data_IF_012480926148
#
_entry.id   IF_012480926148
#
_cell.length_a   1.000
_cell.length_b   1.000
_cell.length_c   1.000
_cell.angle_alpha   90.00
_cell.angle_beta   90.00
_cell.angle_gamma   90.00
#
_symmetry.space_group_name_H-M   'P 1'
#
loop_
_entity.id
_entity.type
_entity.pdbx_description
1 polymer ?
#
# COMPACT_ATOMS: atom_id res chain seq x y z
N UNK A 1 4.09 1.82 3.54
CA UNK A 1 2.96 1.69 3.00
C UNK A 1 2.16 3.16 3.05
N UNK A 2 2.46 3.95 3.99
CA UNK A 2 1.53 5.21 4.18
C UNK A 2 1.45 6.06 2.63
N UNK A 3 2.81 5.91 2.27
CA UNK A 3 3.15 7.11 1.03
C UNK A 3 2.20 6.35 -0.17
N UNK A 4 2.33 5.10 -0.37
CA UNK A 4 1.58 4.22 -1.76
C UNK A 4 0.14 4.41 -1.27
N UNK A 5 -0.62 4.38 -0.23
CA UNK A 5 -2.10 4.98 0.25
C UNK A 5 -2.29 5.88 -0.28
N UNK A 6 -1.47 7.04 0.18
CA UNK A 6 -2.18 8.58 0.23
C UNK A 6 -2.03 8.62 -1.57
N UNK A 7 -1.36 7.98 -2.19
CA UNK A 7 -0.51 8.28 -3.85
C UNK A 7 -1.93 7.97 -4.45
N UNK A 8 -2.07 6.56 -4.14
CA UNK A 8 -3.47 6.21 -4.78
C UNK A 8 -4.92 6.30 -4.50
N UNK A 9 -5.16 6.71 -3.25
CA UNK A 9 -6.43 7.50 -2.73
C UNK A 9 -6.35 8.68 -3.40
N UNK A 10 -5.29 9.58 -3.58
CA UNK A 10 -5.25 10.96 -4.34
C UNK A 10 -5.68 10.47 -5.40
N UNK A 11 -4.88 9.91 -6.53
CA UNK A 11 -5.00 9.45 -7.75
C UNK A 11 -6.70 9.16 -8.21
N UNK A 12 -7.58 8.18 -7.04
CA UNK A 12 -8.99 8.28 -7.44
C UNK A 12 -9.73 9.21 -6.78
N UNK A 13 -9.45 10.36 -5.92
CA UNK A 13 -9.95 11.28 -5.85
C UNK A 13 -9.27 12.66 -6.55
N UNK A 14 -8.81 12.53 -7.87
CA UNK A 14 -8.90 13.77 -8.79
C UNK A 14 -9.66 13.38 -9.71
N UNK A 15 -10.77 14.08 -10.01
CA UNK A 15 -11.47 13.99 -11.11
C UNK A 15 -10.92 14.60 -12.80
N UNK A 16 -9.22 15.33 -12.65
CA UNK A 16 -8.66 16.18 -13.88
C UNK A 16 -7.92 15.33 -14.33
N UNK A 17 -7.29 14.17 -14.08
CA UNK A 17 -6.08 13.68 -14.46
C UNK A 17 -6.03 13.19 -15.54
N UNK A 18 -7.15 13.09 -16.40
CA UNK A 18 -7.47 13.01 -17.95
C UNK A 18 -6.81 14.63 -18.69
N UNK A 19 -6.71 15.76 -18.26
CA UNK A 19 -6.34 16.68 -18.79
C UNK A 19 -4.42 16.64 -18.68
N UNK A 20 -4.31 16.00 -17.99
CA UNK A 20 -2.49 16.12 -18.22
C UNK A 20 -1.96 15.04 -19.46
N UNK A 21 -2.68 13.82 -19.53
CA UNK A 21 -2.21 13.34 -21.41
C UNK A 21 -3.70 13.54 -22.34
N UNK A 22 -3.66 14.56 -23.20
CA UNK A 22 -4.38 14.74 -23.86
C UNK A 22 -4.69 13.62 -25.04
N UNK A 23 -3.80 12.56 -25.13
CA UNK A 23 -3.83 11.79 -25.72
C UNK A 23 -4.73 10.55 -25.33
N UNK A 24 -5.36 10.30 -24.20
CA UNK A 24 -5.92 9.03 -23.94
C UNK A 24 -7.29 9.62 -23.78
N UNK A 25 -8.48 10.74 -24.64
CA UNK A 25 -8.98 10.94 -24.55
C UNK A 25 -9.66 10.37 -25.84
N UNK A 26 -10.76 9.70 -26.13
CA UNK A 26 -11.33 9.18 -27.37
C UNK A 26 -13.33 9.39 -27.23
N UNK A 27 -13.49 9.29 -28.19
CA UNK A 27 -14.76 9.89 -28.81
C UNK A 27 -15.23 8.15 -27.95
N UNK A 28 -14.75 6.97 -27.90
CA UNK A 28 -15.53 6.30 -26.71
C UNK A 28 -15.48 6.08 -25.77
N UNK A 29 -14.86 6.48 -24.74
CA UNK A 29 -14.34 6.69 -23.41
C UNK A 29 -14.32 8.40 -22.57
N UNK A 30 -15.64 7.55 -21.79
CA UNK A 30 -16.07 8.55 -20.76
C UNK A 30 -14.99 9.30 -19.79
N UNK A 31 -15.18 10.29 -19.32
CA UNK A 31 -14.40 11.21 -18.45
C UNK A 31 -13.76 10.44 -17.26
N UNK A 32 -14.71 8.82 -16.74
CA UNK A 32 -14.38 8.15 -15.86
C UNK A 32 -13.10 7.33 -16.55
N UNK A 33 -13.43 6.80 -18.06
CA UNK A 33 -12.63 5.49 -18.52
C UNK A 33 -10.92 6.25 -18.82
N UNK A 34 -11.35 7.86 -19.04
CA UNK A 34 -10.04 8.34 -19.48
C UNK A 34 -9.35 8.52 -18.32
N UNK A 35 -9.88 8.88 -17.15
CA UNK A 35 -9.36 9.16 -15.27
C UNK A 35 -8.97 7.53 -15.24
N UNK A 36 -9.06 6.24 -15.47
CA UNK A 36 -8.68 5.02 -14.99
C UNK A 36 -7.13 4.82 -15.70
N UNK A 37 -7.47 5.16 -17.33
CA UNK A 37 -6.34 5.14 -17.98
C UNK A 37 -4.98 5.61 -18.08
N UNK A 38 -5.74 7.30 -17.26
CA UNK A 38 -4.61 7.79 -17.34
C UNK A 38 -3.58 7.67 -16.09
N UNK A 39 -4.57 7.01 -14.99
CA UNK A 39 -3.98 6.51 -13.89
C UNK A 39 -3.32 5.32 -13.78
N UNK A 40 -3.78 4.23 -14.52
CA UNK A 40 -2.67 3.44 -14.84
C UNK A 40 -1.30 3.74 -15.63
N UNK A 41 -1.37 4.25 -16.31
CA UNK A 41 -0.07 4.90 -16.90
C UNK A 41 0.44 5.50 -16.35
N UNK A 42 0.19 6.34 -15.11
CA UNK A 42 1.44 7.20 -14.14
C UNK A 42 1.65 5.75 -13.21
N UNK A 43 0.82 4.71 -12.75
CA UNK A 43 1.28 3.63 -11.98
C UNK A 43 2.31 3.18 -12.48
N UNK A 44 1.91 2.86 -13.55
CA UNK A 44 3.64 2.00 -15.04
C UNK A 44 4.18 2.53 -14.53
N UNK A 45 4.77 4.52 -15.03
CA UNK A 45 6.04 4.50 -14.81
C UNK A 45 6.79 5.48 -13.41
N UNK A 46 5.58 5.42 -12.15
CA UNK A 46 5.99 5.65 -11.29
C UNK A 46 6.35 4.51 -10.55
N UNK A 47 6.43 3.26 -10.92
CA UNK A 47 6.59 2.47 -10.37
C UNK A 47 7.94 1.68 -10.86
N UNK A 48 7.98 2.03 -12.55
CA UNK A 48 9.29 1.64 -13.16
C UNK A 48 10.62 2.44 -12.34
N UNK A 49 10.23 3.89 -12.63
CA UNK A 49 10.99 4.83 -12.31
C UNK A 49 11.56 4.27 -10.50
N UNK A 50 10.57 3.84 -9.55
CA UNK A 50 10.84 3.60 -8.47
C UNK A 50 12.02 2.18 -8.41
N UNK A 51 11.52 1.47 -9.20
CA UNK A 51 12.05 0.16 -9.36
C UNK A 51 13.97 0.28 -10.07
N UNK A 52 13.80 0.95 -10.93
CA UNK A 52 14.76 1.41 -11.71
C UNK A 52 15.84 2.21 -10.27
N UNK A 53 15.52 3.42 -9.69
CA UNK A 53 16.05 4.12 -8.32
C UNK A 53 15.93 2.98 -7.35
N UNK A 54 15.65 1.58 -7.21
CA UNK A 54 15.88 0.90 -6.06
C UNK A 54 17.12 0.31 -6.26
N UNK A 55 16.89 -0.23 -7.77
CA UNK A 55 18.38 -1.44 -8.29
C UNK A 55 19.52 -0.43 -8.79
N UNK A 56 19.15 1.10 -8.51
CA UNK A 56 20.81 1.96 -9.37
C UNK A 56 21.27 2.18 -7.29
N UNK A 57 19.93 2.22 -6.38
CA UNK A 57 20.57 2.88 -4.93
C UNK A 57 21.03 1.65 -4.35
N UNK A 58 20.16 0.86 -4.00
CA UNK A 58 20.43 -0.65 -3.28
C UNK A 58 22.03 -1.32 -4.07
N UNK A 59 23.04 -1.07 -3.34
CA UNK A 59 24.45 -1.35 -3.83
C UNK A 59 24.05 -2.78 -3.05
N UNK A 60 24.09 -4.30 -3.76
CA UNK A 60 24.17 -5.28 -3.46
C UNK A 60 25.19 -5.35 -2.97
N UNK A 61 25.57 -6.10 -1.84
CA UNK A 61 27.06 -6.56 -1.37
C UNK A 61 26.86 -7.76 -2.30
N UNK A 62 27.97 -7.65 -3.32
CA UNK A 62 28.04 -8.97 -4.10
C UNK A 62 28.54 -10.44 -3.28
N UNK A 63 27.79 -11.70 -2.85
CA UNK A 63 28.23 -12.35 -2.14
C UNK A 63 29.60 -12.55 -2.49
N UNK A 64 30.48 -12.80 -1.54
CA UNK A 64 31.94 -12.96 -1.70
C UNK A 64 31.86 -14.44 -1.63
N UNK A 65 32.08 -15.43 -3.07
CA UNK A 65 32.76 -16.73 -3.23
C UNK A 65 33.90 -16.80 -2.90
N UNK A 66 33.67 -17.14 -1.95
CA UNK A 66 34.88 -18.40 -1.06
C UNK A 66 35.06 -19.24 -2.28
N UNK A 67 36.52 -18.97 -3.23
CA UNK A 67 37.56 -20.41 -2.77
C UNK A 67 38.18 -20.69 -2.59
N UNK A 68 38.98 -21.28 -2.92
CA UNK A 68 38.71 -23.30 -2.45
C UNK A 68 39.57 -23.20 -1.31
N UNK A 69 39.25 -24.03 -0.07
CA UNK A 69 40.19 -24.63 0.74
C UNK A 69 39.66 -25.67 1.37
N UNK A 70 39.72 -26.88 1.62
CA UNK A 70 39.88 -28.08 2.51
C UNK A 70 38.20 -27.92 3.27
N UNK A 71 37.74 -29.49 3.35
CA UNK A 71 37.69 -30.76 3.27
C UNK A 71 36.45 -31.04 2.82
N UNK A 72 36.41 -32.37 1.78
CA UNK A 72 35.78 -33.69 1.60
C UNK A 72 34.80 -33.66 2.06
N UNK A 73 33.43 -33.48 1.28
CA UNK A 73 32.26 -33.94 0.87
C UNK A 73 31.33 -33.65 -0.47
N UNK A 74 31.52 -34.87 -1.64
CA UNK A 74 30.95 -34.91 -2.85
C UNK A 74 29.40 -35.06 -2.64
N UNK A 75 29.20 -32.95 -3.03
CA UNK A 75 27.42 -33.07 -3.40
C UNK A 75 27.92 -32.34 -4.64
N UNK A 76 27.67 -32.76 -6.21
CA UNK A 76 27.39 -32.24 -7.34
C UNK A 76 26.78 -30.71 -7.40
N UNK A 77 27.55 -30.17 -8.28
CA UNK A 77 28.15 -29.07 -8.91
C UNK A 77 27.06 -28.90 -10.14
N UNK A 78 25.95 -29.55 -9.67
CA UNK A 78 24.81 -28.91 -10.70
C UNK A 78 24.49 -27.36 -10.12
N UNK A 79 24.82 -26.49 -11.23
CA UNK A 79 23.77 -25.13 -11.42
C UNK A 79 22.58 -24.93 -10.82
N UNK A 80 22.13 -24.87 -9.78
CA UNK A 80 20.93 -24.93 -9.45
C UNK A 80 20.24 -23.84 -10.48
N UNK A 81 19.27 -23.59 -11.14
CA UNK A 81 19.18 -22.31 -11.86
C UNK A 81 18.99 -21.43 -10.87
N UNK A 82 19.06 -20.75 -10.82
CA UNK A 82 18.89 -18.70 -10.03
C UNK A 82 17.39 -18.96 -9.07
N UNK A 83 16.71 -19.74 -9.60
CA UNK A 83 15.23 -20.02 -9.13
C UNK A 83 14.65 -21.28 -7.85
N UNK A 84 15.69 -22.17 -8.17
CA UNK A 84 16.18 -23.03 -7.16
C UNK A 84 16.88 -22.27 -6.07
N UNK A 85 17.95 -21.52 -6.00
CA UNK A 85 18.56 -20.56 -5.18
C UNK A 85 17.59 -19.57 -4.29
N UNK A 86 16.56 -19.01 -4.85
CA UNK A 86 15.57 -17.93 -4.59
C UNK A 86 14.75 -18.82 -3.97
N UNK A 87 13.85 -20.31 -4.47
CA UNK A 87 13.14 -20.54 -3.60
C UNK A 87 13.61 -21.23 -2.52
N UNK A 88 14.94 -22.02 -2.46
CA UNK A 88 15.53 -22.46 -0.97
C UNK A 88 15.89 -20.86 -0.38
N UNK A 89 15.76 -20.09 -0.40
CA UNK A 89 16.37 -18.17 0.56
C UNK A 89 14.51 -18.08 0.81
N UNK A 90 13.67 -18.48 0.50
CA UNK A 90 12.64 -18.17 0.40
C UNK A 90 12.09 -19.27 1.49
N UNK A 91 12.25 -20.57 1.19
CA UNK A 91 11.60 -21.68 2.30
C UNK A 91 12.62 -21.50 3.65
N UNK A 92 13.23 -21.17 3.69
CA UNK A 92 14.59 -21.12 4.78
C UNK A 92 14.58 -19.93 5.57
N UNK A 93 13.82 -19.02 5.52
CA UNK A 93 13.31 -17.89 6.68
C UNK A 93 12.15 -17.66 7.46
N UNK A 94 12.05 -17.64 8.51
CA UNK A 94 10.86 -17.18 9.16
C UNK A 94 10.34 -16.21 8.68
N UNK A 95 10.73 -15.52 7.39
CA UNK A 95 9.47 -14.05 6.94
C UNK A 95 8.36 -14.92 6.16
N UNK A 96 8.60 -16.12 5.75
CA UNK A 96 7.19 -16.64 4.76
C UNK A 96 5.71 -16.73 5.66
N UNK A 97 5.94 -16.74 6.90
CA UNK A 97 4.71 -16.46 7.54
C UNK A 97 4.34 -14.78 8.44
N UNK A 98 4.85 -14.11 7.84
CA UNK A 98 5.35 -12.97 7.91
C UNK A 98 4.62 -12.08 6.37
N UNK A 99 5.47 -12.90 5.41
CA UNK A 99 4.81 -12.47 4.37
C UNK A 99 3.42 -12.41 3.95
N UNK A 100 2.99 -14.16 4.87
CA UNK A 100 1.65 -14.88 4.07
C UNK A 100 0.61 -14.11 5.17
N UNK A 101 0.88 -13.42 6.28
CA UNK A 101 0.22 -12.51 7.02
C UNK A 101 0.07 -11.43 6.86
N UNK A 102 1.19 -10.90 5.95
CA UNK A 102 1.08 -9.32 5.47
C UNK A 102 -0.30 -9.24 4.13
N UNK A 103 0.33 -10.53 3.40
CA UNK A 103 -0.63 -10.46 1.88
C UNK A 103 -2.15 -10.66 2.79
N UNK A 104 -2.15 -11.58 3.48
CA UNK A 104 -3.74 -11.80 3.83
C UNK A 104 -4.24 -10.51 4.20
N UNK A 105 -3.44 -10.11 5.62
CA UNK A 105 -4.25 -8.64 6.11
C UNK A 105 -4.61 -7.43 5.23
N UNK A 106 -3.76 -7.50 3.54
CA UNK A 106 -3.79 -6.52 2.41
C UNK A 106 -5.03 -6.86 2.05
N UNK A 107 -5.19 -8.27 1.93
CA UNK A 107 -6.26 -8.81 1.33
C UNK A 107 -7.80 -8.66 2.22
N UNK A 108 -7.17 -9.13 3.17
CA UNK A 108 -8.80 -8.76 4.21
C UNK A 108 -9.21 -6.65 4.15
N UNK A 109 -8.16 -6.33 3.97
CA UNK A 109 -8.28 -4.10 4.29
C UNK A 109 -9.09 -3.83 2.63
N UNK A 110 -9.13 -4.81 1.82
CA UNK A 110 -9.53 -4.29 0.54
C UNK A 110 -11.06 -4.37 -0.08
N UNK A 111 -11.40 -5.40 0.57
CA UNK A 111 -12.86 -5.66 0.59
C UNK A 111 -13.76 -4.27 1.48
N UNK A 112 -12.94 -4.02 2.78
CA UNK A 112 -13.29 -3.73 4.17
C UNK A 112 -13.56 -1.87 3.38
N UNK A 113 -12.27 -1.65 2.67
CA UNK A 113 -11.98 -0.27 2.00
C UNK A 113 -12.97 0.15 0.85
N UNK A 114 -13.84 -0.93 0.06
CA UNK A 114 -14.71 -0.67 -1.21
C UNK A 114 -16.22 -0.83 -0.49
N UNK A 115 -16.21 -1.15 0.91
CA UNK A 115 -17.67 -1.51 1.34
C UNK A 115 -17.83 0.17 1.60
N UNK A 116 -16.78 0.44 2.56
CA UNK A 116 -16.76 2.02 3.23
C UNK A 116 -17.36 2.75 1.88
N UNK A 117 -16.69 3.01 0.81
CA UNK A 117 -16.80 3.74 -0.11
C UNK A 117 -18.17 3.68 -0.91
N UNK A 118 -18.61 2.49 -0.84
CA UNK A 118 -19.89 2.29 -1.32
C UNK A 118 -20.92 2.35 -0.72
N UNK A 119 -20.75 2.11 0.52
CA UNK A 119 -21.70 2.74 1.94
C UNK A 119 -21.78 4.61 1.58
N UNK A 120 -20.52 4.77 1.53
CA UNK A 120 -20.80 6.54 1.69
C UNK A 120 -21.85 6.93 0.70
N UNK A 121 -21.25 6.26 -0.62
CA UNK A 121 -21.91 6.28 -2.16
C UNK A 121 -23.43 6.07 -1.86
N UNK A 122 -23.99 4.58 -1.53
CA UNK A 122 -25.56 4.61 -1.42
C UNK A 122 -26.40 5.04 -0.07
N UNK A 123 -26.11 5.25 0.93
CA UNK A 123 -26.49 5.28 2.00
C UNK A 123 -26.22 6.54 2.71
N UNK A 124 -24.96 7.49 2.60
CA UNK A 124 -24.96 8.62 3.30
C UNK A 124 -25.07 9.70 2.00
N UNK A 125 -24.71 9.19 0.64
CA UNK A 125 -25.24 9.98 -0.35
C UNK A 125 -26.91 9.91 -1.15
N UNK A 126 -27.71 8.13 -1.06
CA UNK A 126 -28.60 8.25 -1.51
C UNK A 126 -28.38 7.85 -2.54
N UNK A 127 -27.35 7.76 -3.48
CA UNK A 127 -27.26 7.47 -5.01
C UNK A 127 -27.37 6.42 -5.37
N UNK A 128 -27.75 6.08 -6.26
CA UNK A 128 -27.97 4.44 -6.88
C UNK A 128 -26.76 4.27 -7.92
N UNK A 129 -26.32 3.35 -8.29
CA UNK A 129 -25.16 3.07 -8.54
C UNK A 129 -25.09 3.30 -10.18
N UNK A 130 -24.30 4.37 -10.98
CA UNK A 130 -24.74 5.10 -11.92
C UNK A 130 -25.21 6.59 -11.73
N UNK A 131 -25.89 6.70 -11.02
CA UNK A 131 -25.53 8.09 -10.22
C UNK A 131 -24.57 9.35 -10.10
N UNK A 132 -24.86 10.39 -10.53
CA UNK A 132 -23.87 11.09 -9.89
C UNK A 132 -24.02 11.71 -8.32
N UNK A 133 -25.03 10.97 -7.88
CA UNK A 133 -24.87 11.03 -6.50
C UNK A 133 -23.97 9.70 -5.61
N UNK A 134 -23.99 9.02 -6.41
CA UNK A 134 -23.28 7.63 -5.55
C UNK A 134 -21.72 7.99 -6.14
N UNK A 135 -21.15 8.85 -7.33
CA UNK A 135 -20.02 9.44 -7.83
C UNK A 135 -20.16 9.98 -6.40
N UNK A 136 -20.52 11.46 -6.43
CA UNK A 136 -20.08 11.96 -4.93
C UNK A 136 -19.59 11.63 -3.77
N UNK A 137 -20.80 10.41 -3.53
CA UNK A 137 -19.94 9.61 -2.18
C UNK A 137 -19.04 8.68 -2.39
N UNK A 138 -18.54 7.80 -2.93
CA UNK A 138 -17.83 7.40 -3.63
C UNK A 138 -15.83 8.31 -3.57
N UNK A 139 -16.57 9.42 -4.16
CA UNK A 139 -15.28 10.69 -4.10
C UNK A 139 -14.96 11.10 -2.83
N UNK A 140 -16.24 11.28 -1.99
CA UNK A 140 -16.37 11.80 -0.71
C UNK A 140 -15.13 10.33 -0.08
N UNK A 141 -16.04 8.96 0.31
CA UNK A 141 -15.06 8.25 0.73
C UNK A 141 -13.68 7.82 0.53
N UNK A 142 -13.24 8.30 -0.77
CA UNK A 142 -12.20 8.18 -1.48
C UNK A 142 -11.47 9.43 -1.09
N UNK A 143 -11.86 10.46 -0.51
CA UNK A 143 -10.63 11.82 0.31
C UNK A 143 -10.94 11.57 1.64
N UNK A 144 -11.79 10.62 2.31
CA UNK A 144 -11.97 10.06 3.53
C UNK A 144 -10.96 9.15 3.80
N UNK A 145 -10.64 7.98 3.35
CA UNK A 145 -9.27 6.91 2.98
C UNK A 145 -7.92 7.71 2.49
N UNK A 146 -7.86 9.23 2.14
CA UNK A 146 -6.68 9.68 1.90
C UNK A 146 -6.13 10.39 3.28
N UNK A 147 -7.29 11.27 3.74
CA UNK A 147 -7.08 12.06 4.93
C UNK A 147 -6.53 10.71 6.08
N UNK A 148 -6.95 9.65 5.77
CA UNK A 148 -6.67 8.34 6.95
C UNK A 148 -5.64 8.01 6.47
N UNK A 149 -4.84 7.89 5.33
CA UNK A 149 -3.26 7.42 5.72
C UNK A 149 -2.61 8.87 5.46
N UNK A 150 -2.85 9.66 5.57
CA UNK A 150 -2.12 11.00 5.64
C UNK A 150 -1.87 11.57 7.10
N UNK A 151 -3.19 11.05 7.91
CA UNK A 151 -2.50 11.01 9.55
C UNK A 151 -2.18 9.63 10.27
N UNK A 152 -2.33 8.79 9.48
CA UNK A 152 -1.37 7.03 9.92
C UNK A 152 -0.09 7.72 8.96
N UNK A 153 0.65 8.05 8.48
CA UNK A 153 1.63 8.58 7.77
C UNK A 153 2.55 8.90 8.71
N UNK A 154 1.84 10.40 9.22
CA UNK A 154 2.31 11.42 10.09
C UNK A 154 2.27 10.65 11.42
N UNK A 155 1.43 9.94 11.85
CA UNK A 155 1.28 8.94 13.18
C UNK A 155 2.58 8.47 13.38
N UNK A 156 2.67 7.64 11.92
CA UNK A 156 4.12 6.70 11.85
C UNK A 156 5.40 7.53 12.39
N UNK A 157 5.32 8.46 11.50
CA UNK A 157 6.35 8.92 11.75
C UNK A 157 6.58 9.53 13.43
N UNK A 158 5.59 10.17 14.06
CA UNK A 158 5.40 11.03 15.43
C UNK A 158 5.97 9.20 16.27
N UNK A 159 5.18 8.30 16.26
CA UNK A 159 5.27 7.10 16.76
C UNK A 159 6.39 7.09 17.76
N UNK A 160 7.61 7.21 16.98
CA UNK A 160 9.12 6.86 17.20
C UNK A 160 10.04 7.64 17.58
N UNK A 161 9.87 9.18 17.70
CA UNK A 161 10.72 10.16 18.71
C UNK A 161 9.47 9.73 20.00
N UNK A 162 8.19 9.62 20.19
CA UNK A 162 7.35 10.06 21.07
C UNK A 162 7.96 9.04 22.23
N UNK A 163 8.01 7.65 21.45
CA UNK A 163 8.16 6.15 22.39
C UNK A 163 9.70 6.53 23.02
N UNK A 164 10.72 6.74 22.11
CA UNK A 164 11.89 7.12 22.86
C UNK A 164 12.23 8.28 24.26
N UNK A 165 10.85 9.80 23.87
CA UNK A 165 10.95 10.20 24.89
C UNK A 165 10.23 10.25 25.97
N UNK A 166 8.90 9.73 25.85
CA UNK A 166 8.40 9.16 26.60
C UNK A 166 8.22 7.89 27.52
N UNK A 167 8.53 6.72 27.11
CA UNK A 167 8.38 5.39 27.07
C UNK A 167 7.22 4.79 26.63
N UNK A 168 7.50 3.38 26.22
CA UNK A 168 6.43 2.62 25.37
C UNK A 168 4.76 2.05 26.33
N UNK A 169 5.50 2.35 27.51
CA UNK A 169 4.23 1.76 28.74
C UNK A 169 3.21 2.83 28.54
N UNK A 170 3.66 4.44 28.90
CA UNK A 170 3.05 5.63 29.30
C UNK A 170 2.10 6.15 27.51
N UNK A 171 3.02 5.59 26.68
CA UNK A 171 2.31 6.27 25.28
C UNK A 171 1.40 4.70 24.95
N UNK A 172 1.08 3.99 25.67
CA UNK A 172 0.49 2.85 25.36
C UNK A 172 -0.85 3.26 26.01
N UNK A 173 -0.76 3.63 27.54
CA UNK A 173 -1.52 3.78 28.20
C UNK A 173 -2.63 4.86 27.67
N UNK A 174 -1.98 6.33 27.20
CA UNK A 174 -2.65 7.46 27.08
C UNK A 174 -3.11 6.99 25.39
N UNK A 175 -2.28 6.46 24.28
CA UNK A 175 -3.42 5.86 23.01
C UNK A 175 -4.26 5.16 23.90
N UNK A 176 -4.93 3.89 24.87
CA UNK A 176 -5.71 3.41 25.30
C UNK A 176 -6.27 4.27 26.10
N UNK A 177 -6.51 5.19 26.51
CA UNK A 177 -7.59 6.25 27.49
C UNK A 177 -7.44 7.04 26.06
N UNK A 178 -7.16 7.21 24.90
CA UNK A 178 -7.53 8.52 23.97
C UNK A 178 -8.86 7.48 23.17
N UNK A 179 -8.80 6.11 22.70
CA UNK A 179 -9.33 5.64 22.19
C UNK A 179 -10.58 5.34 23.18
N UNK A 180 -10.49 4.66 24.99
CA UNK A 180 -11.67 4.81 25.38
C UNK A 180 -12.77 6.41 25.02
N UNK A 181 -12.05 7.45 25.27
CA UNK A 181 -12.87 8.63 25.18
C UNK A 181 -13.52 8.90 23.78
N UNK A 182 -12.93 8.28 22.43
CA UNK A 182 -13.57 8.62 21.42
C UNK A 182 -14.34 7.33 21.00
N UNK A 183 -14.82 5.79 21.59
CA UNK A 183 -15.47 4.73 21.52
C UNK A 183 -16.46 5.65 22.65
N UNK A 184 -16.58 6.24 23.63
CA UNK A 184 -17.55 7.00 24.99
C UNK A 184 -18.71 7.15 24.00
N UNK A 185 -19.12 7.80 23.13
CA UNK A 185 -20.13 8.45 22.80
C UNK A 185 -20.62 7.72 21.39
N UNK A 186 -20.36 6.58 21.21
CA UNK A 186 -20.93 5.22 20.56
C UNK A 186 -21.53 4.27 20.91
N UNK A 187 -21.19 4.53 22.35
CA UNK A 187 -22.01 3.34 23.18
C UNK A 187 -23.21 4.20 23.83
N UNK A 188 -23.64 5.28 23.69
CA UNK A 188 -24.22 6.27 24.88
C UNK A 188 -25.63 6.74 23.86
#
# INVERSE_FOLDING_TARGET
MAVGNVLGYAAGSFNKLHKLFPFVQTKACDVYCANLKSCFMISIALLSTLTILALTFVREMAFSRKEPGETDQEHDDKKIPFFGEIFGAIKNLPMMILLLVTCLNRIAWFPFILFDTDWMGREVHGGEVEDKLYDKGVHAGAMGLLIDSVVLGLTSVSIEPLARRIGVKRLWGDVNSFLQIAWLPLFS
#
